data_IF_888919939193
#
_entry.id   IF_888919939193
#
_cell.length_a   1.000
_cell.length_b   1.000
_cell.length_c   1.000
_cell.angle_alpha   90.00
_cell.angle_beta   90.00
_cell.angle_gamma   90.00
#
_symmetry.space_group_name_H-M   'P 1'
#
loop_
_entity.id
_entity.type
_entity.pdbx_description
1 polymer ?
#
# COMPACT_ATOMS: atom_id res chain seq x y z
N UNK A 1 -10.19 69.31 60.55
CA UNK A 1 -10.88 67.94 59.29
C UNK A 1 -10.10 68.32 58.58
N UNK A 2 -9.10 67.17 57.85
CA UNK A 2 -8.16 67.11 57.23
C UNK A 2 -8.68 65.81 56.28
N UNK A 3 -8.90 65.94 54.69
CA UNK A 3 -9.14 65.51 53.65
C UNK A 3 -7.47 64.64 53.14
N UNK A 4 -6.93 63.73 53.60
CA UNK A 4 -5.79 62.91 52.58
C UNK A 4 -6.71 62.54 51.50
N UNK A 5 -5.83 63.51 50.32
CA UNK A 5 -6.22 62.79 49.02
C UNK A 5 -5.30 61.82 48.64
N UNK A 6 -6.00 60.48 48.82
CA UNK A 6 -4.94 59.02 47.75
C UNK A 6 -4.66 59.60 46.35
N UNK A 7 -3.51 59.38 45.96
CA UNK A 7 -2.77 59.14 44.80
C UNK A 7 -2.92 57.84 44.43
N UNK A 8 -3.96 57.27 43.50
CA UNK A 8 -3.30 56.14 42.90
C UNK A 8 -2.01 56.49 41.56
N UNK A 9 -1.37 55.25 42.00
CA UNK A 9 0.01 54.75 40.63
C UNK A 9 -0.84 54.79 39.55
N UNK A 10 -0.54 55.62 38.43
CA UNK A 10 -0.98 55.00 36.92
C UNK A 10 0.14 53.53 36.34
N UNK A 11 -0.82 52.29 36.29
CA UNK A 11 0.27 51.68 35.80
C UNK A 11 0.14 51.52 34.07
N UNK A 12 1.59 51.89 33.51
CA UNK A 12 1.93 51.80 32.58
C UNK A 12 2.11 50.18 31.55
N UNK A 13 1.19 49.65 31.19
CA UNK A 13 1.34 48.58 30.51
C UNK A 13 2.29 48.59 29.28
N UNK A 14 3.52 47.94 29.04
CA UNK A 14 3.97 48.05 28.15
C UNK A 14 3.46 46.85 27.36
N UNK A 15 3.29 47.26 26.07
CA UNK A 15 2.63 46.31 25.20
C UNK A 15 4.09 45.84 24.11
N UNK A 16 4.79 44.70 24.84
CA UNK A 16 5.76 43.59 24.10
C UNK A 16 4.91 43.73 22.58
N UNK A 17 5.49 44.15 21.43
CA UNK A 17 4.86 44.07 20.35
C UNK A 17 5.80 42.98 19.87
N UNK A 18 5.39 41.56 19.74
CA UNK A 18 6.02 40.42 19.48
C UNK A 18 6.59 40.67 18.00
N UNK A 19 7.16 41.24 17.12
CA UNK A 19 7.72 40.67 15.52
C UNK A 19 7.56 39.46 15.35
N UNK A 20 6.35 39.08 14.72
CA UNK A 20 6.63 37.55 13.88
C UNK A 20 7.54 37.32 13.09
N UNK A 21 8.99 36.86 13.25
CA UNK A 21 9.71 36.50 12.18
C UNK A 21 9.11 35.70 11.58
N UNK A 22 8.92 36.19 10.05
CA UNK A 22 8.39 35.02 8.66
C UNK A 22 9.42 34.10 8.65
N UNK A 23 9.01 33.07 9.19
CA UNK A 23 9.39 31.49 9.02
C UNK A 23 9.89 31.55 7.47
N UNK A 24 11.09 31.12 7.27
CA UNK A 24 11.81 30.76 6.36
C UNK A 24 10.76 29.88 5.36
N UNK A 25 10.56 29.75 4.32
CA UNK A 25 9.43 29.49 3.52
C UNK A 25 9.54 28.29 3.04
N UNK A 26 8.64 27.23 3.66
CA UNK A 26 8.42 25.69 2.76
C UNK A 26 9.09 26.25 1.48
N UNK A 27 9.18 25.05 0.87
CA UNK A 27 9.39 25.13 -0.27
C UNK A 27 8.01 24.65 -0.79
N UNK A 28 7.66 25.38 -1.97
CA UNK A 28 6.08 25.41 -2.62
C UNK A 28 6.16 23.76 -3.32
N UNK A 29 5.11 23.18 -2.40
CA UNK A 29 4.72 21.77 -2.81
C UNK A 29 4.16 21.77 -4.12
N UNK A 30 4.97 21.12 -5.71
CA UNK A 30 3.86 21.30 -6.87
C UNK A 30 2.81 20.45 -6.33
N UNK A 31 1.54 20.60 -6.39
CA UNK A 31 0.51 19.34 -6.57
C UNK A 31 1.17 18.28 -7.01
N UNK A 32 0.48 16.91 -6.81
CA UNK A 32 0.00 16.17 -7.75
C UNK A 32 -1.21 16.21 -8.52
N UNK A 33 -1.01 15.88 -10.48
CA UNK A 33 -1.90 16.43 -11.23
C UNK A 33 -1.82 15.07 -12.19
N UNK A 34 -2.93 14.80 -12.73
CA UNK A 34 -3.39 13.66 -14.00
C UNK A 34 -2.82 14.03 -15.34
N UNK A 35 -2.40 15.14 -15.49
CA UNK A 35 -1.81 16.17 -16.70
C UNK A 35 -0.14 16.10 -16.39
N UNK A 36 0.23 15.79 -15.48
CA UNK A 36 1.70 16.33 -15.03
C UNK A 36 2.90 16.16 -16.09
N UNK A 37 2.69 14.88 -17.13
CA UNK A 37 3.31 14.29 -17.77
C UNK A 37 3.01 14.83 -19.29
N UNK A 38 1.49 15.22 -19.74
CA UNK A 38 1.47 15.53 -21.23
C UNK A 38 2.02 16.52 -22.03
N UNK A 39 3.19 17.06 -21.69
CA UNK A 39 3.80 18.16 -22.30
C UNK A 39 5.06 17.05 -22.84
N UNK A 40 5.66 16.57 -21.70
CA UNK A 40 7.21 15.99 -21.49
C UNK A 40 7.37 14.55 -21.45
N UNK A 41 6.11 13.83 -21.84
CA UNK A 41 5.65 12.37 -21.80
C UNK A 41 4.87 11.81 -21.97
N UNK A 42 4.25 12.16 -23.43
CA UNK A 42 2.97 12.15 -23.32
C UNK A 42 2.45 10.58 -24.00
N UNK A 43 3.30 9.78 -23.92
CA UNK A 43 2.95 8.42 -24.45
C UNK A 43 3.15 7.67 -22.92
N UNK A 44 3.60 8.10 -22.11
CA UNK A 44 3.84 7.56 -20.91
C UNK A 44 2.54 6.21 -19.99
N UNK A 45 1.49 6.76 -20.05
CA UNK A 45 0.58 5.74 -19.78
C UNK A 45 0.22 4.40 -21.21
N UNK A 46 0.51 5.02 -22.07
CA UNK A 46 0.41 3.62 -23.03
C UNK A 46 1.98 2.80 -22.81
N UNK A 47 3.52 3.37 -22.62
CA UNK A 47 3.92 2.99 -22.25
C UNK A 47 4.34 1.37 -21.22
N UNK A 48 3.85 2.52 -20.36
CA UNK A 48 3.56 1.49 -18.83
C UNK A 48 2.74 0.69 -18.69
N UNK A 49 1.52 0.63 -19.90
CA UNK A 49 0.21 -0.50 -19.98
C UNK A 49 1.01 -1.39 -20.69
N UNK A 50 1.95 -1.11 -21.89
CA UNK A 50 2.34 -2.11 -23.09
C UNK A 50 3.24 -2.97 -22.14
N UNK A 51 4.10 -2.17 -21.13
CA UNK A 51 5.31 -3.24 -20.51
C UNK A 51 4.33 -4.36 -19.53
N UNK A 52 3.72 -3.92 -18.99
CA UNK A 52 2.99 -4.38 -17.87
C UNK A 52 1.98 -5.58 -18.41
N UNK A 53 1.54 -4.96 -19.71
CA UNK A 53 0.68 -6.39 -20.33
C UNK A 53 0.96 -7.63 -20.60
N UNK A 54 2.75 -6.98 -20.98
CA UNK A 54 3.82 -7.99 -21.33
C UNK A 54 4.12 -8.76 -20.39
N UNK A 55 4.22 -8.13 -19.64
CA UNK A 55 4.63 -8.91 -18.13
C UNK A 55 3.78 -9.65 -17.67
N UNK A 56 2.21 -9.42 -17.22
CA UNK A 56 0.71 -10.46 -17.28
C UNK A 56 1.38 -11.65 -17.94
N UNK A 57 1.52 -11.54 -19.50
CA UNK A 57 1.31 -12.63 -20.37
C UNK A 57 2.70 -13.47 -20.55
N UNK A 58 3.93 -13.34 -19.45
CA UNK A 58 5.07 -14.25 -19.03
C UNK A 58 4.60 -15.03 -18.06
N UNK A 59 3.64 -13.97 -16.55
CA UNK A 59 3.47 -14.58 -15.39
C UNK A 59 2.51 -13.60 -15.08
N UNK A 60 1.28 -14.13 -14.55
CA UNK A 60 0.06 -14.00 -13.37
C UNK A 60 0.75 -13.49 -12.42
N UNK A 61 1.77 -13.69 -12.14
CA UNK A 61 2.10 -12.98 -10.55
C UNK A 61 2.57 -11.72 -10.21
N UNK A 62 2.96 -11.06 -11.93
CA UNK A 62 3.06 -10.06 -12.10
C UNK A 62 2.00 -8.69 -11.46
N UNK A 63 0.42 -9.34 -11.51
CA UNK A 63 -0.57 -9.23 -11.34
C UNK A 63 -0.57 -8.51 -9.54
N UNK A 64 -0.60 -9.39 -8.64
CA UNK A 64 -0.25 -9.34 -7.12
C UNK A 64 0.67 -8.69 -7.10
N UNK A 65 2.05 -9.35 -7.21
CA UNK A 65 3.30 -9.00 -7.02
C UNK A 65 3.42 -7.09 -7.13
N UNK A 66 2.91 -6.79 -8.32
CA UNK A 66 2.91 -5.24 -8.38
C UNK A 66 1.97 -4.28 -7.71
N UNK A 67 0.87 -5.03 -7.07
CA UNK A 67 -0.12 -4.63 -6.83
C UNK A 67 0.27 -4.31 -4.96
N UNK A 68 0.71 -5.40 -4.58
CA UNK A 68 1.46 -5.72 -3.26
C UNK A 68 2.46 -4.41 -3.57
N UNK A 69 3.33 -4.06 -3.73
CA UNK A 69 4.62 -3.15 -3.93
C UNK A 69 4.63 -1.98 -3.81
N UNK A 70 3.34 -1.07 -4.09
CA UNK A 70 2.18 0.20 -3.88
C UNK A 70 2.44 0.11 -2.60
N UNK A 71 1.23 -1.21 -2.55
CA UNK A 71 1.51 -0.96 -0.83
C UNK A 71 2.51 -0.77 0.37
N UNK A 72 3.51 -1.62 -0.19
CA UNK A 72 4.34 -1.83 1.07
C UNK A 72 5.72 -0.47 0.49
N UNK A 73 5.31 0.01 -0.75
CA UNK A 73 6.11 1.46 -0.84
C UNK A 73 5.40 2.66 0.27
N UNK A 74 4.57 2.68 -0.09
CA UNK A 74 3.13 3.64 -0.06
C UNK A 74 3.20 3.68 1.78
N UNK A 75 3.29 2.63 2.30
CA UNK A 75 3.10 2.87 3.95
C UNK A 75 3.77 2.73 4.67
N UNK A 76 5.58 2.83 4.06
CA UNK A 76 6.53 3.21 5.11
C UNK A 76 7.58 4.02 5.29
N UNK A 77 7.62 5.23 4.01
CA UNK A 77 8.36 6.18 4.04
C UNK A 77 7.40 7.52 3.52
N UNK A 78 6.29 6.45 2.45
CA UNK A 78 5.45 7.18 1.71
C UNK A 78 5.37 7.01 0.61
N UNK A 79 4.94 7.30 -0.70
CA UNK A 79 5.13 6.91 -1.90
C UNK A 79 5.87 7.52 -2.46
N UNK A 80 7.47 6.80 -2.61
CA UNK A 80 8.75 8.08 -3.19
C UNK A 80 9.76 6.56 -3.00
N UNK A 81 9.12 5.80 -3.85
CA UNK A 81 10.33 4.66 -4.27
C UNK A 81 11.38 4.22 -3.81
N UNK A 82 11.35 4.16 -2.28
CA UNK A 82 12.72 3.48 -1.50
C UNK A 82 12.66 2.38 -1.57
N UNK A 83 11.29 1.78 -1.66
CA UNK A 83 11.62 0.13 -1.49
C UNK A 83 12.23 -0.38 -2.98
N UNK A 84 12.18 0.48 -4.03
CA UNK A 84 13.00 -0.09 -5.01
C UNK A 84 14.50 -0.28 -5.14
N UNK A 85 15.34 0.17 -4.20
CA UNK A 85 16.99 0.38 -3.75
C UNK A 85 17.20 -0.89 -3.62
N UNK A 86 18.53 -1.35 -4.10
CA UNK A 86 19.29 -2.16 -4.01
C UNK A 86 20.80 -1.76 -3.29
N UNK A 87 20.37 -2.32 -2.03
CA UNK A 87 21.71 -1.87 -0.86
C UNK A 87 22.85 -2.59 -1.38
N UNK A 88 23.97 -2.26 -1.09
CA UNK A 88 25.14 -3.84 -1.35
C UNK A 88 25.39 -4.24 0.46
N UNK A 89 24.69 -3.42 1.37
CA UNK A 89 24.78 -4.33 2.99
C UNK A 89 23.50 -4.18 3.16
N UNK A 90 22.58 -4.66 2.34
CA UNK A 90 21.06 -5.56 2.61
C UNK A 90 20.39 -4.96 3.78
N UNK A 91 20.56 -3.43 3.56
CA UNK A 91 20.13 -2.97 4.67
C UNK A 91 19.06 -1.72 4.44
N UNK A 92 18.20 -1.50 2.72
CA UNK A 92 17.39 -1.27 2.06
C UNK A 92 16.38 -1.60 2.64
N UNK A 93 14.91 -0.96 2.39
CA UNK A 93 13.57 -1.25 2.89
C UNK A 93 13.12 -2.52 2.59
N UNK A 94 13.38 -2.59 1.42
CA UNK A 94 13.13 -4.26 0.15
C UNK A 94 13.77 -5.32 1.42
N UNK A 95 14.99 -5.03 2.12
CA UNK A 95 16.09 -5.93 2.84
C UNK A 95 15.50 -6.29 4.16
N UNK A 96 14.48 -5.23 4.72
CA UNK A 96 13.63 -5.47 5.52
C UNK A 96 12.47 -7.19 5.80
N UNK A 97 12.98 -7.67 7.14
CA UNK A 97 12.32 -8.57 7.04
C UNK A 97 10.38 -8.61 6.69
N UNK A 98 9.59 -7.95 6.63
CA UNK A 98 8.54 -7.39 6.15
C UNK A 98 8.68 -7.65 4.88
N UNK A 99 9.11 -7.73 3.79
CA UNK A 99 9.23 -7.36 2.70
C UNK A 99 9.90 -8.70 1.85
N UNK A 100 10.89 -9.32 2.63
CA UNK A 100 11.41 -10.38 1.92
C UNK A 100 10.36 -11.22 1.31
N UNK A 101 9.37 -11.07 1.59
CA UNK A 101 8.25 -12.21 0.75
C UNK A 101 7.61 -11.14 -0.30
N UNK A 102 8.55 -10.30 -0.96
CA UNK A 102 7.78 -9.62 -2.17
C UNK A 102 8.22 -10.20 -3.12
N UNK A 103 7.34 -10.60 -4.56
CA UNK A 103 7.80 -11.08 -5.26
C UNK A 103 8.91 -10.37 -6.20
N UNK A 104 9.69 -10.89 -7.02
CA UNK A 104 10.56 -10.26 -7.67
C UNK A 104 10.23 -10.11 -8.95
N UNK A 105 8.85 -10.11 -9.14
CA UNK A 105 8.17 -10.38 -10.56
C UNK A 105 7.54 -8.62 -10.39
N UNK A 106 7.55 -7.93 -9.45
CA UNK A 106 7.12 -7.04 -8.88
C UNK A 106 7.91 -5.58 -9.41
N UNK A 107 9.43 -6.01 -8.79
CA UNK A 107 10.64 -5.57 -9.08
C UNK A 107 10.79 -5.09 -10.24
N UNK A 108 11.06 -6.61 -10.75
CA UNK A 108 11.04 -6.37 -12.45
C UNK A 108 10.20 -5.71 -13.53
N UNK A 109 9.02 -5.63 -13.17
CA UNK A 109 8.02 -4.86 -13.78
C UNK A 109 8.20 -3.69 -13.84
N UNK A 110 8.42 -3.13 -12.56
CA UNK A 110 8.71 -1.67 -12.25
C UNK A 110 10.36 -0.97 -13.10
N UNK A 111 11.31 -2.51 -12.97
CA UNK A 111 12.37 -1.78 -14.07
C UNK A 111 12.51 -2.12 -15.07
N UNK A 112 11.80 -2.81 -15.77
CA UNK A 112 11.21 -2.50 -16.84
C UNK A 112 10.20 -1.93 -18.10
N UNK A 113 9.36 -1.39 -16.87
CA UNK A 113 8.73 -0.45 -17.47
C UNK A 113 9.75 1.01 -17.53
N UNK A 114 10.53 1.17 -16.33
CA UNK A 114 11.17 2.09 -16.55
C UNK A 114 12.53 2.12 -17.37
N UNK A 115 12.82 1.34 -18.06
CA UNK A 115 13.98 0.90 -19.13
C UNK A 115 13.03 1.69 -20.42
N UNK A 116 11.45 0.93 -20.49
CA UNK A 116 11.04 1.28 -21.37
C UNK A 116 11.32 2.88 -21.55
N UNK A 117 10.47 3.56 -20.58
CA UNK A 117 10.04 5.12 -19.93
C UNK A 117 11.19 5.60 -20.99
N UNK A 118 12.50 5.55 -20.19
CA UNK A 118 13.63 6.14 -20.20
C UNK A 118 14.16 6.23 -21.58
N UNK A 119 13.84 5.29 -22.70
CA UNK A 119 14.01 5.39 -24.16
C UNK A 119 12.96 6.34 -24.79
N UNK A 120 11.80 6.69 -24.06
CA UNK A 120 11.41 7.74 -24.64
C UNK A 120 11.05 8.87 -24.23
N UNK A 121 11.33 9.00 -23.00
CA UNK A 121 11.52 10.29 -21.66
C UNK A 121 12.28 10.26 -20.97
N UNK A 122 13.97 10.38 -21.56
CA UNK A 122 15.14 10.36 -20.40
C UNK A 122 14.93 11.21 -19.37
N UNK A 123 15.22 11.31 -18.20
CA UNK A 123 15.18 11.42 -16.77
C UNK A 123 14.06 12.36 -16.48
N UNK A 124 12.72 12.21 -16.91
CA UNK A 124 11.56 12.88 -17.19
C UNK A 124 10.53 12.41 -15.60
N UNK A 125 10.38 10.75 -15.68
CA UNK A 125 9.70 9.98 -15.06
C UNK A 125 9.65 9.26 -13.73
N UNK A 126 9.11 9.45 -12.32
CA UNK A 126 9.95 9.32 -11.54
C UNK A 126 9.63 7.40 -11.19
N UNK A 127 10.47 6.83 -10.66
CA UNK A 127 10.21 5.31 -10.57
C UNK A 127 9.12 5.40 -9.07
N UNK A 128 8.39 6.22 -8.60
CA UNK A 128 7.36 6.00 -7.85
C UNK A 128 6.21 6.55 -8.52
N UNK A 129 6.05 7.15 -9.61
CA UNK A 129 4.91 7.45 -10.42
C UNK A 129 4.76 6.10 -11.59
N UNK A 130 6.13 5.77 -11.58
CA UNK A 130 5.70 4.28 -12.64
C UNK A 130 5.43 3.13 -11.68
N UNK A 131 5.23 3.07 -10.69
CA UNK A 131 4.81 1.88 -9.88
C UNK A 131 3.17 2.35 -9.36
N UNK A 132 2.92 3.72 -9.14
CA UNK A 132 1.28 3.99 -8.89
C UNK A 132 0.27 3.54 -10.27
N UNK A 133 1.28 3.76 -12.07
CA UNK A 133 0.72 3.78 -13.23
C UNK A 133 0.53 1.95 -13.07
N UNK A 134 1.71 0.85 -13.05
CA UNK A 134 1.68 -0.18 -12.91
C UNK A 134 0.59 -0.45 -12.19
N UNK A 135 0.73 -0.58 -10.87
CA UNK A 135 -0.42 -0.96 -9.95
C UNK A 135 -1.85 -0.33 -10.70
N UNK A 136 -2.46 0.55 -11.02
CA UNK A 136 -3.37 0.84 -11.23
C UNK A 136 -3.68 -0.35 -12.69
N UNK A 137 -2.82 -0.54 -13.94
CA UNK A 137 -2.61 -0.76 -15.05
C UNK A 137 -2.67 -2.87 -14.81
N UNK A 138 -2.21 -3.68 -13.34
CA UNK A 138 -2.40 -4.55 -13.09
C UNK A 138 -3.48 -4.73 -12.93
N UNK A 139 -4.69 -4.26 -12.26
CA UNK A 139 -6.11 -4.20 -11.67
C UNK A 139 -6.92 -4.07 -12.72
N UNK A 140 -6.40 -2.87 -13.80
CA UNK A 140 -7.43 -3.17 -15.04
C UNK A 140 -7.17 -3.80 -15.71
N UNK A 141 -6.37 -4.43 -16.38
CA UNK A 141 -5.78 -5.70 -17.19
C UNK A 141 -6.20 -6.91 -16.12
N UNK A 142 -6.28 -6.65 -14.91
CA UNK A 142 -7.64 -8.40 -14.55
C UNK A 142 -8.85 -8.22 -14.44
N UNK A 143 -9.08 -7.28 -14.91
CA UNK A 143 -10.91 -6.97 -14.89
C UNK A 143 -11.93 -6.13 -13.66
N UNK A 144 -10.24 -5.32 -12.64
CA UNK A 144 -10.95 -4.14 -12.03
C UNK A 144 -10.85 -3.16 -12.23
N UNK A 145 -11.15 -2.24 -11.75
CA UNK A 145 -12.06 -0.47 -11.84
C UNK A 145 -10.45 0.32 -12.64
N UNK A 146 -10.83 0.78 -13.57
CA UNK A 146 -9.57 1.83 -13.91
C UNK A 146 -9.79 3.24 -13.45
N UNK A 147 -8.54 3.70 -12.91
CA UNK A 147 -8.49 5.37 -12.52
C UNK A 147 -7.41 6.18 -13.30
N UNK A 148 -7.94 7.60 -13.22
CA UNK A 148 -6.72 8.21 -13.87
C UNK A 148 -6.08 8.40 -12.08
N UNK A 149 -4.05 8.07 -12.19
CA UNK A 149 -3.64 8.28 -11.21
C UNK A 149 -3.00 9.83 -11.30
N UNK A 150 -2.97 10.77 -9.87
CA UNK A 150 -2.47 11.77 -10.47
C UNK A 150 -0.98 11.28 -10.28
N UNK A 151 0.20 12.24 -10.58
CA UNK A 151 1.31 12.04 -11.06
C UNK A 151 2.44 13.66 -10.55
N UNK A 152 3.28 13.30 -10.63
CA UNK A 152 4.43 14.28 -10.38
C UNK A 152 5.05 14.10 -8.67
N UNK A 153 5.52 13.29 -8.62
CA UNK A 153 6.12 12.47 -7.28
C UNK A 153 7.25 12.69 -7.59
N UNK A 154 8.18 12.58 -6.47
CA UNK A 154 9.98 12.12 -6.51
C UNK A 154 10.30 11.25 -5.81
N UNK A 155 11.56 10.42 -6.58
CA UNK A 155 12.09 9.25 -5.69
C UNK A 155 12.62 9.68 -4.63
N UNK A 156 12.80 9.14 -3.37
CA UNK A 156 13.55 9.09 -2.04
C UNK A 156 15.17 9.14 -2.76
N UNK A 157 15.75 9.91 -1.50
CA UNK A 157 17.16 10.01 -1.43
C UNK A 157 17.51 9.18 -0.18
N UNK A 158 16.69 8.50 0.08
CA UNK A 158 17.13 7.56 1.66
C UNK A 158 16.34 5.86 1.16
N UNK A 159 16.50 4.79 1.55
CA UNK A 159 15.96 3.94 1.92
C UNK A 159 16.64 2.87 3.00
N UNK A 160 16.10 2.75 3.91
CA UNK A 160 16.55 1.59 5.68
C UNK A 160 15.54 0.74 5.56
N UNK A 161 16.22 -0.54 5.97
CA UNK A 161 15.14 -1.48 6.46
C UNK A 161 14.54 -1.50 8.04
N UNK A 162 15.02 -0.07 8.58
CA UNK A 162 15.23 0.25 10.26
C UNK A 162 13.90 1.11 10.00
N UNK A 163 13.36 1.60 8.63
CA UNK A 163 12.08 2.59 9.03
C UNK A 163 10.85 1.51 8.63
N UNK A 164 11.03 0.22 7.96
CA UNK A 164 9.61 -0.87 8.00
C UNK A 164 9.23 -0.95 9.22
N UNK A 165 9.61 -1.39 9.87
CA UNK A 165 9.37 -1.67 11.56
C UNK A 165 8.05 -1.63 12.00
N UNK A 166 6.60 -1.82 12.25
CA UNK A 166 6.20 -1.91 12.82
C UNK A 166 4.85 -1.00 11.61
N UNK A 167 4.99 -0.58 10.48
CA UNK A 167 4.50 0.60 9.55
C UNK A 167 3.45 -0.57 8.43
N UNK A 168 3.89 -1.61 7.93
CA UNK A 168 3.15 -2.74 7.50
C UNK A 168 1.98 -3.82 7.91
N UNK A 169 1.23 -4.06 7.37
CA UNK A 169 -0.17 -4.90 8.22
C UNK A 169 0.85 -6.45 8.42
N UNK A 170 0.59 -6.92 9.08
CA UNK A 170 0.84 -8.70 9.15
C UNK A 170 -0.20 -9.68 9.19
N UNK A 171 -0.17 -10.56 8.58
CA UNK A 171 -1.20 -11.73 8.07
C UNK A 171 -2.01 -12.39 9.39
N UNK A 172 -1.09 -12.11 10.60
CA UNK A 172 -2.00 -12.84 11.95
C UNK A 172 -2.33 -11.65 12.69
N UNK A 173 -2.77 -10.19 12.42
CA UNK A 173 -2.82 -9.08 12.95
C UNK A 173 -4.37 -9.36 13.27
N UNK A 174 -5.40 -8.61 13.86
CA UNK A 174 -6.48 -8.81 14.29
C UNK A 174 -7.10 -7.14 14.04
N UNK A 175 -8.09 -7.03 14.45
CA UNK A 175 -8.95 -5.72 13.68
C UNK A 175 -8.15 -4.92 14.65
N UNK A 176 -8.02 -4.81 16.31
CA UNK A 176 -7.34 -4.32 16.73
C UNK A 176 -6.00 -3.42 16.91
N UNK A 177 -5.53 -4.27 15.98
CA UNK A 177 -3.83 -4.04 15.96
C UNK A 177 -3.85 -3.35 14.21
N UNK A 178 -4.78 -3.96 13.26
CA UNK A 178 -5.26 -3.45 12.00
C UNK A 178 -5.76 -2.16 12.21
N UNK A 179 -6.39 -1.91 12.41
CA UNK A 179 -7.31 -0.40 12.66
C UNK A 179 -6.51 0.66 12.87
N UNK A 180 -5.65 0.49 14.06
CA UNK A 180 -5.03 1.95 14.26
C UNK A 180 -3.77 1.98 13.55
N UNK A 181 -3.08 0.75 12.92
CA UNK A 181 -2.46 0.83 11.87
C UNK A 181 -2.54 2.10 10.92
N UNK A 182 -3.78 1.25 10.10
CA UNK A 182 -4.44 2.20 8.66
C UNK A 182 -5.20 3.36 9.30
N UNK A 183 -5.39 3.98 10.82
CA UNK A 183 -5.66 5.21 10.92
C UNK A 183 -4.57 6.00 11.17
N UNK A 184 -3.49 5.70 11.95
CA UNK A 184 -2.03 6.23 11.72
C UNK A 184 -1.51 7.21 10.17
N UNK A 185 -2.07 5.99 9.05
CA UNK A 185 -1.86 6.84 7.49
C UNK A 185 -2.75 7.74 7.24
N UNK A 186 -3.86 7.84 8.12
CA UNK A 186 -5.53 9.02 7.76
C UNK A 186 -6.59 7.68 7.04
N UNK A 187 -6.32 6.52 6.56
CA UNK A 187 -7.61 5.33 6.43
C UNK A 187 -8.51 5.37 7.39
N UNK A 188 -10.01 5.25 6.61
CA UNK A 188 -10.98 4.99 7.56
C UNK A 188 -11.28 3.33 7.37
N UNK A 189 -11.88 3.03 8.50
CA UNK A 189 -11.89 1.76 8.04
C UNK A 189 -12.59 0.76 7.16
N UNK A 190 -13.46 1.62 6.45
CA UNK A 190 -13.89 1.33 5.04
C UNK A 190 -12.48 1.47 3.65
N UNK A 191 -11.34 2.05 4.07
CA UNK A 191 -10.90 2.57 3.06
C UNK A 191 -9.45 1.06 3.51
N UNK A 192 -9.53 0.88 4.65
CA UNK A 192 -8.68 -0.62 5.15
C UNK A 192 -9.33 -2.05 4.16
N UNK A 193 -10.55 -1.74 4.73
CA UNK A 193 -11.38 -3.11 3.91
C UNK A 193 -11.55 -2.64 2.62
N UNK A 194 -11.55 -2.37 1.93
CA UNK A 194 -11.50 -1.79 0.48
C UNK A 194 -9.75 -2.04 -0.19
N UNK A 195 -9.14 -1.63 0.89
CA UNK A 195 -7.73 -1.98 0.32
C UNK A 195 -7.26 -3.36 0.68
N UNK A 196 -8.00 -4.24 1.58
CA UNK A 196 -7.87 -5.71 1.93
C UNK A 196 -8.23 -6.17 1.05
N UNK A 197 -8.81 -5.75 -0.12
CA UNK A 197 -9.50 -6.36 -1.43
C UNK A 197 -8.60 -6.92 -2.35
N UNK A 198 -8.06 -5.93 -2.16
CA UNK A 198 -6.58 -6.35 -3.07
C UNK A 198 -6.17 -8.46 -3.01
N UNK A 199 -6.69 -8.36 -2.11
CA UNK A 199 -6.64 -10.16 -1.95
C UNK A 199 -7.21 -10.98 -2.83
N UNK A 200 -8.35 -10.23 -2.93
CA UNK A 200 -8.97 -11.12 -4.21
C UNK A 200 -8.26 -11.65 -5.62
N UNK A 201 -6.70 -11.14 -5.25
CA UNK A 201 -5.67 -11.81 -6.65
C UNK A 201 -4.60 -12.23 -5.62
N UNK A 202 -3.42 -13.08 -6.03
CA UNK A 202 -2.39 -13.41 -5.54
C UNK A 202 -2.19 -15.04 -4.74
N UNK A 203 -1.14 -15.16 -4.79
CA UNK A 203 -0.72 -15.99 -3.98
C UNK A 203 -0.28 -15.60 -1.97
N UNK A 204 -0.67 -17.03 -1.67
CA UNK A 204 0.06 -16.90 0.32
C UNK A 204 1.43 -18.09 0.22
N UNK A 205 2.10 -17.90 0.60
CA UNK A 205 2.95 -19.80 1.24
C UNK A 205 2.37 -19.22 2.46
N UNK A 206 2.42 -20.97 2.36
CA UNK A 206 1.57 -22.00 3.59
C UNK A 206 2.39 -21.45 4.88
N UNK A 207 3.47 -21.20 4.71
CA UNK A 207 3.97 -20.40 5.82
C UNK A 207 3.68 -19.66 6.55
N UNK A 208 2.61 -18.43 6.45
CA UNK A 208 1.87 -17.55 6.68
C UNK A 208 0.61 -17.72 7.23
N UNK A 209 -0.03 -19.03 7.02
CA UNK A 209 -0.94 -18.90 7.50
C UNK A 209 -1.24 -20.45 8.33
N UNK A 210 -0.20 -21.07 8.33
CA UNK A 210 0.18 -22.76 9.47
C UNK A 210 -0.87 -22.45 10.99
N UNK A 211 -0.50 -21.57 11.26
CA UNK A 211 -1.08 -21.12 12.94
C UNK A 211 -2.39 -21.46 12.84
N UNK A 212 -3.28 -21.04 11.73
CA UNK A 212 -4.72 -21.26 11.47
C UNK A 212 -5.34 -22.47 11.65
N UNK A 213 -4.16 -23.83 10.52
CA UNK A 213 -4.61 -24.80 10.06
C UNK A 213 -4.18 -25.78 11.22
N UNK A 214 -3.03 -25.48 12.18
CA UNK A 214 -2.31 -26.34 13.11
C UNK A 214 -2.20 -25.25 14.61
N UNK A 215 -2.36 -26.21 15.81
CA UNK A 215 -2.13 -25.39 17.07
C UNK A 215 -2.64 -24.25 16.75
N UNK A 216 -3.76 -23.93 16.50
CA UNK A 216 -4.49 -22.59 16.49
C UNK A 216 -4.63 -22.01 18.09
N UNK A 217 -5.25 -22.96 19.16
CA UNK A 217 -4.95 -22.57 20.16
C UNK A 217 -5.06 -24.23 21.10
N UNK A 218 -4.82 -24.03 22.56
CA UNK A 218 -4.78 -25.29 23.63
C UNK A 218 -5.90 -26.09 23.47
N UNK A 219 -7.06 -25.43 23.40
CA UNK A 219 -8.67 -26.14 22.81
C UNK A 219 -8.79 -26.55 21.77
N UNK A 220 -8.26 -25.75 20.61
CA UNK A 220 -8.90 -25.89 19.18
C UNK A 220 -7.41 -26.14 18.37
N UNK A 221 -7.27 -27.27 17.64
CA UNK A 221 -6.17 -26.97 16.35
C UNK A 221 -6.47 -26.57 15.59
N UNK A 222 -7.50 -25.83 14.96
CA UNK A 222 -7.44 -25.17 13.64
C UNK A 222 -8.63 -24.28 14.12
N UNK A 223 -8.66 -23.18 13.50
CA UNK A 223 -8.88 -21.59 13.69
C UNK A 223 -10.57 -22.27 13.52
N UNK A 224 -11.52 -21.86 14.57
CA UNK A 224 -12.91 -22.15 13.74
C UNK A 224 -13.69 -21.42 12.98
N UNK A 225 -13.13 -20.27 12.67
CA UNK A 225 -13.83 -18.88 11.55
C UNK A 225 -13.64 -19.60 10.10
N UNK A 226 -12.58 -20.43 9.84
CA UNK A 226 -12.41 -21.46 8.79
C UNK A 226 -13.41 -22.44 8.17
N UNK A 227 -13.82 -22.34 7.41
CA UNK A 227 -15.04 -23.43 6.68
C UNK A 227 -14.64 -24.34 6.95
N UNK A 228 -15.21 -25.99 7.57
CA UNK A 228 -14.73 -27.52 7.52
C UNK A 228 -13.77 -27.87 6.51
N UNK A 229 -14.49 -27.70 4.99
CA UNK A 229 -13.91 -28.49 4.65
C UNK A 229 -12.63 -27.92 3.28
N UNK A 230 -13.09 -26.22 3.53
CA UNK A 230 -11.93 -25.80 3.14
C UNK A 230 -10.84 -25.43 3.94
N UNK A 231 -10.70 -25.75 5.49
CA UNK A 231 -9.35 -25.96 6.14
C UNK A 231 -9.08 -27.66 6.17
N UNK A 232 -9.62 -28.42 5.69
CA UNK A 232 -9.16 -29.65 4.85
C UNK A 232 -8.41 -29.97 4.00
N UNK A 233 -9.08 -28.57 2.90
CA UNK A 233 -8.13 -28.38 1.60
C UNK A 233 -6.68 -28.03 1.75
N UNK A 234 -6.73 -27.01 2.51
CA UNK A 234 -6.05 -26.39 2.74
C UNK A 234 -4.68 -26.88 3.71
N UNK A 235 -5.14 -28.17 4.28
CA UNK A 235 -4.30 -29.26 4.96
C UNK A 235 -3.60 -30.18 3.86
N UNK A 236 -4.08 -30.10 3.66
CA UNK A 236 -3.85 -30.99 2.04
C UNK A 236 -2.74 -30.30 1.38
N UNK A 237 -3.08 -29.17 1.17
CA UNK A 237 -2.20 -28.03 -0.02
C UNK A 237 -0.98 -28.16 0.79
N UNK A 238 -0.76 -27.91 2.47
CA UNK A 238 0.15 -26.91 3.01
C UNK A 238 0.14 -27.89 4.72
N UNK A 239 0.83 -29.36 4.47
CA UNK A 239 1.20 -30.20 5.91
C UNK A 239 2.09 -29.50 6.11
N UNK A 240 1.86 -29.59 7.69
CA UNK A 240 2.77 -28.82 9.02
C UNK A 240 4.42 -28.92 8.75
N UNK A 241 5.07 -29.83 7.98
CA UNK A 241 6.54 -29.68 7.45
C UNK A 241 6.66 -29.10 5.56
N UNK A 242 5.24 -28.59 5.52
CA UNK A 242 5.73 -27.71 4.24
C UNK A 242 6.65 -26.78 4.29
N UNK A 243 7.61 -27.02 2.86
CA UNK A 243 8.43 -25.98 2.11
C UNK A 243 8.16 -24.52 1.70
N UNK A 244 9.00 -23.76 2.19
CA UNK A 244 8.69 -22.29 2.30
C UNK A 244 7.73 -21.82 1.01
N UNK A 245 8.70 -22.25 0.08
CA UNK A 245 7.96 -21.56 -1.54
C UNK A 245 6.45 -22.58 -2.10
N UNK A 246 6.17 -23.34 -1.30
CA UNK A 246 4.54 -24.05 -1.40
C UNK A 246 3.82 -22.74 -1.15
N UNK A 247 2.90 -22.12 -2.19
CA UNK A 247 2.13 -21.10 -1.76
C UNK A 247 0.19 -21.53 -2.41
N UNK A 248 -0.84 -21.39 -2.15
CA UNK A 248 -2.16 -21.44 -2.63
C UNK A 248 -2.84 -19.94 -2.60
N UNK A 249 -3.46 -20.07 -3.66
CA UNK A 249 -4.29 -18.93 -4.07
C UNK A 249 -4.88 -18.23 -2.50
N UNK A 250 -4.91 -16.84 -2.92
CA UNK A 250 -5.40 -15.84 -1.82
C UNK A 250 -6.64 -16.04 -2.11
N UNK A 251 -7.69 -16.27 -3.24
CA UNK A 251 -8.73 -16.21 -3.86
C UNK A 251 -9.13 -17.35 -4.69
N UNK A 252 -9.86 -18.56 -3.61
CA UNK A 252 -9.83 -19.97 -4.64
C UNK A 252 -10.82 -20.09 -5.48
N UNK A 253 -11.97 -19.23 -5.43
CA UNK A 253 -12.83 -18.62 -6.50
C UNK A 253 -12.27 -18.20 -7.64
N UNK A 254 -12.03 -17.13 -7.62
CA UNK A 254 -11.14 -15.91 -9.20
C UNK A 254 -9.78 -15.65 -8.95
N UNK A 255 -8.83 -16.48 -9.09
CA UNK A 255 -7.53 -15.88 -8.14
C UNK A 255 -6.54 -15.36 -9.43
N UNK A 256 -7.07 -14.94 -10.18
CA UNK A 256 -6.17 -13.81 -11.27
C UNK A 256 -7.40 -12.96 -11.67
N UNK A 257 -8.68 -12.73 -11.53
CA UNK A 257 -9.52 -11.81 -11.71
C UNK A 257 -10.34 -10.85 -10.58
N UNK A 258 -9.60 -9.88 -10.83
CA UNK A 258 -9.96 -8.86 -9.39
C UNK A 258 -11.86 -8.48 -9.69
N UNK A 259 -12.38 -8.64 -8.83
CA UNK A 259 -13.23 -8.58 -8.72
C UNK A 259 -13.78 -9.10 -6.46
N UNK A 260 -14.76 -8.52 -6.68
CA UNK A 260 -15.41 -8.90 -4.90
C UNK A 260 -15.51 -10.16 -4.64
N UNK A 261 -15.29 -10.87 -5.18
CA UNK A 261 -15.15 -12.37 -4.25
C UNK A 261 -13.94 -12.36 -3.27
N UNK A 262 -13.57 -11.82 -2.83
CA UNK A 262 -12.76 -11.49 -1.64
C UNK A 262 -13.58 -11.80 -0.62
N UNK A 263 -14.58 -10.60 -0.62
CA UNK A 263 -15.65 -10.48 0.09
C UNK A 263 -16.46 -11.73 0.45
N UNK A 264 -17.11 -12.32 -0.49
CA UNK A 264 -17.92 -13.32 -0.47
C UNK A 264 -17.10 -14.75 0.22
N UNK A 265 -15.96 -14.82 -0.12
CA UNK A 265 -14.84 -15.61 0.82
C UNK A 265 -15.21 -15.97 2.17
N UNK A 266 -15.09 -14.53 2.81
CA UNK A 266 -15.04 -13.95 3.84
C UNK A 266 -16.75 -14.52 4.68
N UNK A 267 -17.37 -14.03 3.99
CA UNK A 267 -18.97 -14.80 4.23
C UNK A 267 -18.97 -16.37 4.64
N UNK A 268 -17.84 -16.88 3.65
CA UNK A 268 -18.04 -18.69 3.95
C UNK A 268 -16.69 -18.90 4.63
N UNK A 269 -16.21 -18.24 5.16
CA UNK A 269 -15.04 -18.60 6.36
C UNK A 269 -14.14 -19.37 4.91
N UNK A 270 -13.75 -18.63 4.18
CA UNK A 270 -12.43 -18.85 2.96
C UNK A 270 -11.78 -17.83 3.36
N UNK A 271 -11.44 -16.80 3.88
CA UNK A 271 -10.46 -15.92 4.23
C UNK A 271 -8.97 -16.60 4.69
N UNK A 272 -8.33 -16.53 4.07
CA UNK A 272 -7.04 -17.41 4.13
C UNK A 272 -6.29 -16.78 5.61
N UNK A 273 -5.73 -15.44 5.64
CA UNK A 273 -5.05 -15.02 6.84
C UNK A 273 -6.40 -14.60 7.28
N UNK A 274 -5.64 -14.53 8.97
CA UNK A 274 -6.31 -13.88 10.35
C UNK A 274 -6.63 -12.48 10.12
N UNK A 275 -5.82 -11.66 9.79
CA UNK A 275 -5.92 -10.00 8.93
C UNK A 275 -7.24 -10.15 7.88
N UNK A 276 -7.50 -11.05 7.23
CA UNK A 276 -8.57 -11.35 6.22
C UNK A 276 -9.86 -11.66 7.15
N UNK A 277 -9.54 -12.71 7.35
CA UNK A 277 -11.41 -13.27 7.98
C UNK A 277 -11.39 -12.46 9.43
N UNK A 278 -10.76 -11.81 10.08
CA UNK A 278 -11.26 -10.92 11.39
C UNK A 278 -12.38 -9.90 10.42
N UNK A 279 -12.01 -9.34 8.98
CA UNK A 279 -12.87 -8.31 8.54
C UNK A 279 -14.09 -8.49 8.46
N UNK A 280 -14.79 -10.01 8.36
CA UNK A 280 -15.94 -10.37 8.58
C UNK A 280 -16.16 -10.46 9.95
N UNK A 281 -15.44 -11.28 10.61
CA UNK A 281 -15.83 -11.62 12.04
C UNK A 281 -16.24 -10.99 13.01
N UNK A 282 -15.58 -9.51 13.13
CA UNK A 282 -15.88 -8.68 14.06
C UNK A 282 -16.86 -7.35 13.40
N UNK A 283 -17.32 -7.33 14.48
CA UNK A 283 -18.72 -6.39 14.72
C UNK A 283 -18.21 -4.91 13.60
N UNK A 284 -17.60 -4.36 13.77
CA UNK A 284 -16.44 -3.34 13.63
C UNK A 284 -16.91 -2.98 11.56
N UNK A 285 -16.46 -4.42 11.24
CA UNK A 285 -15.90 -3.57 9.95
C UNK A 285 -17.07 -4.87 9.15
N UNK A 286 -17.51 -5.92 9.77
CA UNK A 286 -18.42 -6.68 8.72
C UNK A 286 -19.75 -6.37 8.13
N UNK A 287 -19.96 -5.11 8.29
CA UNK A 287 -21.35 -4.23 7.53
C UNK A 287 -20.55 -3.73 6.29
N UNK A 288 -18.98 -3.77 6.37
CA UNK A 288 -18.63 -3.18 4.93
C UNK A 288 -17.92 -4.10 4.19
N UNK A 289 -17.56 -5.58 4.34
CA UNK A 289 -17.79 -6.77 3.82
C UNK A 289 -18.90 -6.96 3.00
N UNK A 290 -20.38 -7.29 4.09
CA UNK A 290 -21.38 -7.53 3.87
C UNK A 290 -21.80 -6.44 2.51
N UNK A 291 -21.39 -5.03 2.43
CA UNK A 291 -21.97 -4.26 1.33
C UNK A 291 -21.02 -4.33 0.20
N UNK A 292 -19.50 -4.46 0.27
CA UNK A 292 -18.93 -4.99 -0.96
C UNK A 292 -18.87 -6.27 -1.53
N UNK A 293 -19.25 -7.57 -0.53
CA UNK A 293 -19.37 -8.81 -1.45
C UNK A 293 -21.07 -8.96 -2.08
N UNK A 294 -21.88 -7.69 -1.53
CA UNK A 294 -23.43 -7.71 -2.02
C UNK A 294 -23.48 -6.93 -3.57
N UNK A 295 -22.12 -5.72 -3.53
CA UNK A 295 -22.36 -4.66 -4.86
C UNK A 295 -20.85 -4.54 -4.96
N UNK A 296 -20.47 -5.17 -6.17
CA UNK A 296 -19.02 -5.09 -6.83
C UNK A 296 -18.43 -3.83 -6.98
N UNK A 297 -19.41 -2.74 -7.73
CA UNK A 297 -19.56 -1.38 -8.16
C UNK A 297 -18.96 -0.90 -6.55
N UNK A 298 -19.58 -0.58 -5.41
CA UNK A 298 -19.59 -0.16 -4.21
C UNK A 298 -17.87 -0.15 -4.01
N UNK A 299 -17.49 -1.83 -4.19
CA UNK A 299 -16.17 -2.23 -3.84
C UNK A 299 -15.31 -1.30 -4.42
N UNK A 300 -15.21 -1.36 -6.08
CA UNK A 300 -14.93 -0.73 -6.82
C UNK A 300 -14.22 0.55 -6.63
N UNK A 301 -15.58 2.02 -6.27
CA UNK A 301 -15.32 2.73 -6.07
C UNK A 301 -14.56 2.92 -5.34
N UNK A 302 -14.84 2.17 -3.96
CA UNK A 302 -14.36 2.45 -2.40
C UNK A 302 -12.99 2.41 -2.54
N UNK A 303 -12.45 1.04 -3.84
CA UNK A 303 -10.94 0.75 -3.95
C UNK A 303 -10.05 1.29 -4.78
N UNK A 304 -10.56 2.36 -5.60
CA UNK A 304 -10.26 4.09 -6.43
C UNK A 304 -10.38 4.72 -5.45
N UNK A 305 -10.97 5.07 -4.59
CA UNK A 305 -10.97 5.99 -4.05
C UNK A 305 -9.67 5.50 -2.54
N UNK A 306 -9.35 4.76 -2.03
CA UNK A 306 -8.17 4.45 -1.13
C UNK A 306 -7.44 4.34 -1.51
N UNK A 307 -7.11 3.54 -2.92
CA UNK A 307 -5.86 3.98 -3.65
C UNK A 307 -5.41 5.31 -4.23
N UNK A 308 -6.31 6.20 -4.52
CA UNK A 308 -6.13 7.55 -4.81
C UNK A 308 -5.38 7.88 -3.65
N UNK A 309 -6.24 8.14 -2.36
CA UNK A 309 -5.69 8.17 -1.21
C UNK A 309 -3.91 7.37 -0.87
N UNK A 310 -3.56 6.34 -1.20
CA UNK A 310 -2.59 5.59 -0.89
C UNK A 310 -2.01 6.35 -1.81
N UNK A 311 -1.63 6.70 -2.97
CA UNK A 311 -0.82 7.48 -3.36
C UNK A 311 -0.43 8.96 -3.22
N UNK A 312 -0.97 9.67 -2.26
CA UNK A 312 -1.05 10.79 -1.78
C UNK A 312 -0.16 10.38 -0.78
N UNK A 313 0.05 9.36 -0.12
CA UNK A 313 0.84 9.49 1.39
C UNK A 313 2.30 9.88 1.07
N UNK A 314 2.60 10.98 2.12
CA UNK A 314 3.59 11.48 2.01
C UNK A 314 5.03 11.19 1.33
N UNK A 315 3.99 11.93 0.02
CA UNK A 315 4.78 12.54 -1.33
C UNK A 315 5.49 13.55 -1.30
N UNK A 316 6.46 13.32 -1.89
CA UNK A 316 7.68 14.22 -2.82
C UNK A 316 7.63 14.75 -3.70
N UNK A 317 7.54 15.80 -3.85
CA UNK A 317 7.56 16.70 -4.95
C UNK A 317 8.12 18.19 -5.30
N UNK A 318 8.48 18.64 -6.14
CA UNK A 318 9.10 19.82 -6.59
C UNK A 318 10.42 19.73 -6.30
N UNK A 319 11.35 20.14 -5.48
CA UNK A 319 12.63 19.91 -5.02
C UNK A 319 13.22 19.02 -4.44
N UNK A 320 12.09 18.28 -3.43
CA UNK A 320 12.25 17.05 -2.25
C UNK A 320 12.44 15.64 -3.23
N UNK A 321 13.78 15.35 -3.09
CA UNK A 321 13.42 14.05 -3.84
C UNK A 321 14.69 14.36 -5.35
N UNK A 322 14.28 12.94 -5.89
CA UNK A 322 14.97 12.76 -7.32
C UNK A 322 14.00 12.44 -8.27
N UNK A 323 14.61 12.46 -9.61
CA UNK A 323 14.32 11.38 -10.89
C UNK A 323 15.24 10.62 -10.97
N UNK A 324 15.41 8.82 -10.39
CA UNK A 324 16.24 8.42 -10.66
C UNK A 324 16.53 7.73 -12.04
N UNK A 325 17.82 7.79 -12.81
CA UNK A 325 17.69 7.48 -14.19
C UNK A 325 17.40 5.34 -14.26
N UNK A 326 18.16 4.71 -13.13
CA UNK A 326 17.66 3.54 -12.87
C UNK A 326 16.99 3.60 -11.08
N UNK A 327 15.90 2.23 -11.25
CA UNK A 327 15.10 2.76 -9.90
C UNK A 327 15.61 1.61 -8.56
N UNK A 328 16.72 1.03 -8.91
CA UNK A 328 17.39 0.60 -7.59
C UNK A 328 18.67 0.87 -7.42
N UNK A 329 18.68 2.27 -7.70
CA UNK A 329 20.13 2.96 -7.48
C UNK A 329 19.69 4.59 -7.45
N UNK A 330 20.36 5.60 -6.30
CA UNK A 330 20.22 7.16 -6.20
C UNK A 330 21.34 6.95 -7.53
N UNK A 331 20.87 8.01 -7.60
CA UNK A 331 21.60 9.29 -8.88
C UNK A 331 22.90 9.99 -8.04
N UNK A 332 23.99 9.49 -9.31
CA UNK A 332 25.51 10.62 -8.50
C UNK A 332 25.23 11.73 -9.06
#
# INVERSE_FOLDING_TARGET
MERRRRSLPLIAAAFLVVAAMPYPGGAATTPLRKDYYDKSCRNLEAIVREEVARKINETVVTIPATLRLVLHDCMVGGCDAAILIASKNNDAEKDAKDNESLAGDGFDTINRVKTAVERSCPGVVSCTDIIQLAARDVVFLSKGPYWSVELGRRDSLVSRASDVKGKLPDPNMHLKELSPLFQRSGFSPDDMVALSGAHTVGFAHCTRFLNRLYNYSSSMPTDPSFHPDYALQLKQACPPNVGETIAVNMDPVSPITFDNKYYTNLQYGLGLFTSDQVLYTDGATKGIVDKFAGNQKEFFDAFVAAMIKLGRLGVKTGNDGEIRKVCTAFNH
#
